data_IF_602472983165
#
_entry.id   IF_602472983165
#
_cell.length_a   1.000
_cell.length_b   1.000
_cell.length_c   1.000
_cell.angle_alpha   90.00
_cell.angle_beta   90.00
_cell.angle_gamma   90.00
#
_symmetry.space_group_name_H-M   'P 1'
#
loop_
_entity.id
_entity.type
_entity.pdbx_description
1 polymer ?
#
# COMPACT_ATOMS: atom_id res chain seq x y z
N UNK A 1 6.84 -28.19 15.35
CA UNK A 1 6.14 -27.80 14.56
C UNK A 1 5.90 -26.42 14.80
N UNK A 2 6.33 -25.54 13.63
CA UNK A 2 6.17 -24.05 13.97
C UNK A 2 4.51 -23.58 13.44
N UNK A 3 3.93 -23.16 13.98
CA UNK A 3 2.30 -22.49 13.97
C UNK A 3 2.56 -20.97 13.76
N UNK A 4 2.11 -20.85 12.69
CA UNK A 4 1.81 -19.58 12.14
C UNK A 4 0.30 -19.31 12.13
N UNK A 5 -0.10 -18.11 12.15
CA UNK A 5 -1.16 -17.01 12.13
C UNK A 5 -1.39 -16.46 10.98
N UNK A 6 -2.37 -16.43 10.35
CA UNK A 6 -3.16 -16.09 9.05
C UNK A 6 -4.66 -15.56 9.24
N UNK A 7 -4.81 -13.93 8.25
CA UNK A 7 -6.05 -13.96 8.32
C UNK A 7 -5.99 -13.72 6.23
N UNK A 8 -7.06 -14.77 6.14
CA UNK A 8 -7.11 -15.21 4.71
C UNK A 8 -8.86 -15.02 4.36
N UNK A 9 -9.02 -14.88 3.10
CA UNK A 9 -10.62 -14.65 2.68
C UNK A 9 -11.53 -15.61 3.08
N UNK A 10 -12.70 -15.56 3.35
CA UNK A 10 -13.37 -16.76 3.62
C UNK A 10 -13.44 -17.76 2.49
N UNK A 11 -13.83 -17.31 1.75
CA UNK A 11 -13.61 -17.75 -0.17
C UNK A 11 -12.78 -18.90 0.10
N UNK A 12 -11.75 -19.09 0.22
CA UNK A 12 -10.23 -19.61 0.67
C UNK A 12 -10.26 -21.13 1.81
N UNK A 13 -11.16 -20.67 2.77
CA UNK A 13 -12.16 -21.81 3.37
C UNK A 13 -12.56 -22.47 2.72
N UNK A 14 -13.87 -22.42 1.84
CA UNK A 14 -14.53 -22.71 1.04
C UNK A 14 -13.87 -24.41 0.00
N UNK A 15 -12.53 -23.75 -0.31
CA UNK A 15 -11.97 -24.87 -1.24
C UNK A 15 -10.97 -25.38 -0.62
N UNK A 16 -11.27 -25.93 0.93
CA UNK A 16 -10.63 -26.84 1.56
C UNK A 16 -11.54 -27.49 2.70
N UNK A 17 -12.55 -26.86 3.16
CA UNK A 17 -13.14 -27.47 3.84
C UNK A 17 -14.63 -28.03 3.80
N UNK A 18 -15.07 -28.86 3.58
CA UNK A 18 -16.27 -29.34 4.73
C UNK A 18 -16.07 -29.52 5.52
N UNK A 19 -16.44 -29.02 7.31
CA UNK A 19 -16.56 -29.31 8.34
C UNK A 19 -15.63 -28.24 8.99
N UNK A 20 -16.73 -27.45 10.06
CA UNK A 20 -16.40 -26.58 10.91
C UNK A 20 -14.82 -26.60 12.14
N UNK A 21 -14.20 -25.47 12.07
CA UNK A 21 -13.05 -25.61 12.84
C UNK A 21 -12.15 -26.64 13.21
N UNK A 22 -11.19 -27.10 12.41
CA UNK A 22 -9.94 -28.27 12.54
C UNK A 22 -8.70 -27.38 11.74
N UNK A 23 -7.81 -28.19 12.71
CA UNK A 23 -6.23 -27.68 12.55
C UNK A 23 -5.92 -28.14 10.72
N UNK A 24 -5.57 -27.12 10.07
CA UNK A 24 -5.32 -27.44 9.00
C UNK A 24 -3.67 -28.44 8.81
N UNK A 25 -4.39 -29.79 9.31
CA UNK A 25 -2.67 -30.99 9.11
C UNK A 25 -2.60 -30.75 7.65
N UNK A 26 -1.41 -30.29 7.15
CA UNK A 26 -0.75 -30.93 6.11
C UNK A 26 -0.92 -32.10 5.11
N UNK A 27 -2.22 -32.71 5.45
CA UNK A 27 -2.63 -33.83 4.54
C UNK A 27 -3.04 -33.36 2.95
N UNK A 28 -2.17 -34.01 2.11
CA UNK A 28 -2.12 -33.78 0.96
C UNK A 28 -3.57 -33.78 0.21
N UNK A 29 -4.22 -32.58 0.15
CA UNK A 29 -5.60 -32.60 -0.83
C UNK A 29 -4.61 -32.46 -2.06
N UNK A 30 -5.08 -33.33 -3.09
CA UNK A 30 -5.01 -33.63 -4.47
C UNK A 30 -5.43 -32.17 -5.25
N UNK A 31 -6.08 -31.35 -4.69
CA UNK A 31 -6.71 -30.24 -5.26
C UNK A 31 -6.13 -28.76 -4.53
N UNK A 32 -5.37 -28.54 -3.86
CA UNK A 32 -4.98 -27.26 -2.98
C UNK A 32 -3.57 -26.95 -4.13
N UNK A 33 -4.06 -25.71 -4.71
CA UNK A 33 -2.78 -25.25 -5.36
C UNK A 33 -1.39 -25.54 -4.50
N UNK A 34 -0.03 -25.07 -5.23
CA UNK A 34 0.57 -25.01 -4.33
C UNK A 34 1.15 -23.75 -4.16
N UNK A 35 1.86 -23.55 -2.81
CA UNK A 35 2.42 -21.97 -2.32
C UNK A 35 3.59 -21.53 -3.67
N UNK A 36 3.47 -20.45 -4.77
CA UNK A 36 4.00 -19.76 -5.29
C UNK A 36 5.22 -19.17 -4.54
N UNK A 37 6.81 -19.04 -5.30
CA UNK A 37 7.54 -18.11 -5.08
C UNK A 37 7.76 -17.72 -5.80
N UNK A 38 7.12 -15.89 -5.68
CA UNK A 38 7.35 -15.38 -7.80
C UNK A 38 8.03 -14.24 -7.11
N UNK A 39 8.55 -13.65 -8.46
CA UNK A 39 9.24 -12.13 -8.20
C UNK A 39 8.62 -11.02 -7.92
N UNK A 40 8.72 -10.29 -6.57
CA UNK A 40 7.68 -9.14 -6.26
C UNK A 40 7.45 -8.38 -7.38
N UNK A 41 6.43 -7.70 -8.07
CA UNK A 41 6.30 -7.24 -9.04
C UNK A 41 7.25 -5.49 -8.92
N UNK A 42 7.46 -5.03 -8.32
CA UNK A 42 8.03 -3.59 -8.37
C UNK A 42 9.64 -3.78 -8.05
N UNK A 43 10.24 -4.67 -7.62
CA UNK A 43 11.51 -5.05 -6.98
C UNK A 43 12.26 -6.58 -7.32
N UNK A 44 11.71 -7.25 -7.75
CA UNK A 44 11.78 -8.20 -8.48
C UNK A 44 12.48 -9.48 -7.44
N UNK A 45 12.41 -9.06 -5.98
CA UNK A 45 13.11 -10.00 -5.00
C UNK A 45 11.56 -10.78 -5.06
N UNK A 46 11.78 -12.16 -4.08
CA UNK A 46 11.08 -13.47 -4.04
C UNK A 46 9.86 -12.81 -2.98
N UNK A 47 8.78 -13.48 -3.50
CA UNK A 47 7.79 -13.68 -2.54
C UNK A 47 6.64 -14.30 -2.71
N UNK A 48 5.82 -14.44 -2.01
CA UNK A 48 4.75 -15.75 -1.44
C UNK A 48 3.40 -15.11 -2.18
N UNK A 49 2.90 -16.77 -3.11
CA UNK A 49 1.28 -15.82 -3.76
C UNK A 49 0.89 -17.33 -3.73
N UNK A 50 -0.30 -17.12 -2.90
CA UNK A 50 -0.92 -18.07 -3.29
C UNK A 50 -2.33 -18.35 -4.09
N UNK A 51 -2.66 -19.46 -5.21
CA UNK A 51 -3.39 -19.37 -5.94
C UNK A 51 -4.82 -20.21 -5.17
N UNK A 52 -6.27 -19.63 -5.57
CA UNK A 52 -6.85 -20.42 -5.07
C UNK A 52 -8.24 -20.43 -5.42
N UNK A 53 -9.01 -21.36 -5.63
CA UNK A 53 -10.44 -21.36 -6.33
C UNK A 53 -11.63 -20.78 -5.48
N UNK A 54 -11.93 -20.17 -6.60
CA UNK A 54 -13.31 -19.50 -5.82
C UNK A 54 -15.08 -19.90 -6.79
N UNK A 55 -16.05 -20.20 -6.30
CA UNK A 55 -17.26 -20.45 -6.58
C UNK A 55 -17.59 -18.58 -7.34
N UNK A 56 -17.01 -18.71 -8.47
CA UNK A 56 -18.41 -17.36 -9.04
C UNK A 56 -19.35 -18.02 -9.29
N UNK A 57 -20.22 -17.03 -9.99
CA UNK A 57 -21.59 -16.99 -10.18
C UNK A 57 -22.09 -17.83 -11.18
N UNK A 58 -21.08 -18.19 -12.50
CA UNK A 58 -21.80 -19.26 -13.85
C UNK A 58 -20.41 -20.25 -13.39
N UNK A 59 -19.15 -19.81 -12.97
CA UNK A 59 -17.71 -21.02 -12.90
C UNK A 59 -16.86 -20.66 -11.94
N UNK A 60 -16.17 -21.98 -11.54
CA UNK A 60 -14.68 -21.81 -10.77
C UNK A 60 -14.35 -20.40 -11.44
N UNK A 61 -13.62 -19.63 -10.61
CA UNK A 61 -12.69 -18.46 -10.88
C UNK A 61 -11.35 -18.60 -10.21
N UNK A 62 -10.25 -18.71 -10.59
CA UNK A 62 -9.21 -18.63 -10.07
C UNK A 62 -8.63 -17.81 -9.92
N UNK A 63 -8.10 -17.10 -8.69
CA UNK A 63 -7.63 -16.38 -7.90
C UNK A 63 -6.09 -16.33 -7.18
N UNK A 64 -5.59 -15.39 -7.36
CA UNK A 64 -4.05 -15.05 -6.35
C UNK A 64 -4.28 -14.30 -5.02
N UNK A 65 -3.51 -14.71 -4.20
CA UNK A 65 -3.44 -14.15 -2.78
C UNK A 65 -2.05 -13.64 -2.67
N UNK A 66 -1.53 -12.32 -2.10
CA UNK A 66 -0.28 -12.15 -1.90
C UNK A 66 0.15 -12.35 -0.42
N UNK A 67 0.76 -13.01 0.24
CA UNK A 67 1.42 -13.20 1.72
C UNK A 67 2.01 -12.21 2.09
N UNK A 68 1.38 -11.09 2.88
CA UNK A 68 2.04 -10.12 3.86
C UNK A 68 3.18 -10.35 5.29
N UNK A 69 3.57 -10.51 5.56
CA UNK A 69 4.01 -10.63 6.80
C UNK A 69 4.29 -9.39 8.10
N UNK A 70 3.19 -9.24 8.56
CA UNK A 70 2.91 -8.04 9.36
C UNK A 70 3.76 -8.41 10.61
N UNK A 71 5.03 -7.71 10.99
CA UNK A 71 5.36 -7.91 12.09
C UNK A 71 4.82 -7.17 13.22
N UNK A 72 4.96 -7.31 14.96
CA UNK A 72 4.45 -6.58 15.82
C UNK A 72 5.30 -5.30 15.89
N UNK A 73 5.06 -3.69 16.25
CA UNK A 73 5.87 -3.19 16.69
C UNK A 73 7.01 -3.27 17.77
N UNK A 74 6.85 -4.36 18.74
CA UNK A 74 7.67 -4.74 19.96
C UNK A 74 7.71 -6.30 20.25
N UNK A 75 8.15 -7.04 20.74
CA UNK A 75 8.23 -8.48 20.83
C UNK A 75 7.12 -8.66 21.47
N UNK A 76 5.88 -9.30 20.77
CA UNK A 76 5.08 -9.96 21.19
C UNK A 76 4.84 -12.06 20.66
N UNK A 77 4.10 -12.37 21.60
CA UNK A 77 3.88 -13.91 21.32
C UNK A 77 2.52 -14.18 21.40
N UNK A 78 1.81 -15.07 20.50
CA UNK A 78 0.67 -15.92 20.62
C UNK A 78 0.15 -16.21 21.76
N UNK A 79 -0.46 -16.76 22.34
CA UNK A 79 -1.23 -17.73 23.35
C UNK A 79 -1.95 -18.35 22.63
N UNK A 80 -1.94 -19.76 22.31
CA UNK A 80 -3.09 -20.26 21.63
C UNK A 80 -3.47 -21.65 22.54
N UNK A 81 -3.99 -21.74 23.20
CA UNK A 81 -4.70 -22.78 24.31
C UNK A 81 -3.25 -22.86 25.21
N UNK A 82 -2.63 -23.87 25.52
CA UNK A 82 -1.27 -24.38 26.34
C UNK A 82 -0.07 -24.27 25.48
N UNK A 83 -0.41 -23.14 24.19
CA UNK A 83 1.05 -23.57 23.44
C UNK A 83 0.92 -21.61 23.77
N UNK A 84 2.78 -21.18 23.20
CA UNK A 84 2.88 -20.09 23.36
C UNK A 84 3.75 -20.42 21.81
N UNK A 85 3.56 -19.01 21.26
CA UNK A 85 3.89 -19.08 19.69
C UNK A 85 4.82 -17.22 19.72
N UNK A 86 6.25 -17.72 19.72
CA UNK A 86 7.13 -16.86 20.04
C UNK A 86 6.90 -15.50 19.31
N UNK A 87 7.05 -15.65 18.29
CA UNK A 87 7.63 -14.86 17.09
C UNK A 87 6.22 -13.35 16.90
N UNK A 88 5.16 -13.27 17.20
CA UNK A 88 4.11 -12.44 17.15
C UNK A 88 3.46 -12.50 15.95
N UNK A 89 3.78 -12.97 14.84
CA UNK A 89 3.66 -12.86 13.38
C UNK A 89 2.19 -12.57 13.00
N UNK A 90 1.68 -11.92 12.23
CA UNK A 90 0.33 -12.01 11.69
C UNK A 90 0.49 -12.10 9.86
N UNK A 91 0.35 -13.00 9.55
CA UNK A 91 -0.05 -13.52 7.82
C UNK A 91 -0.69 -12.57 7.45
N UNK A 92 -1.02 -11.76 6.40
CA UNK A 92 -2.06 -11.37 5.91
C UNK A 92 -2.35 -11.81 3.97
N UNK A 93 -2.82 -12.24 4.13
CA UNK A 93 -3.40 -12.92 2.61
C UNK A 93 -4.61 -12.16 1.79
N UNK A 94 -4.33 -11.24 1.02
CA UNK A 94 -4.99 -10.36 0.11
C UNK A 94 -4.84 -10.61 -1.39
N UNK A 95 -6.10 -10.78 -2.15
CA UNK A 95 -6.28 -10.93 -3.39
C UNK A 95 -5.26 -9.47 -4.04
N UNK A 96 -5.00 -10.15 -5.30
CA UNK A 96 -3.82 -9.51 -6.13
C UNK A 96 -4.29 -9.48 -7.46
N UNK A 97 -4.26 -8.55 -8.27
CA UNK A 97 -4.00 -8.71 -9.78
C UNK A 97 -3.41 -9.09 -10.03
N UNK A 98 -3.56 -10.63 -11.54
CA UNK A 98 -2.31 -11.00 -11.79
C UNK A 98 -1.58 -10.51 -12.94
N UNK A 99 -2.13 -9.49 -13.16
CA UNK A 99 -1.89 -8.07 -14.12
C UNK A 99 -0.34 -7.94 -13.49
N UNK A 100 -0.24 -7.47 -12.54
CA UNK A 100 0.93 -6.99 -11.66
C UNK A 100 2.13 -8.05 -11.65
N UNK A 101 2.00 -9.05 -11.26
CA UNK A 101 2.52 -10.70 -11.08
C UNK A 101 3.16 -10.86 -12.83
N UNK A 102 2.73 -10.65 -13.93
CA UNK A 102 3.16 -10.73 -15.31
C UNK A 102 3.83 -9.62 -15.95
N UNK A 103 3.77 -8.21 -15.37
CA UNK A 103 4.62 -7.18 -15.71
C UNK A 103 6.14 -7.87 -15.64
N UNK A 104 6.99 -8.19 -14.27
CA UNK A 104 8.17 -8.55 -14.07
C UNK A 104 8.45 -9.48 -15.76
N UNK A 105 7.97 -10.23 -15.76
CA UNK A 105 7.75 -11.61 -16.65
C UNK A 105 7.99 -10.79 -17.89
N UNK A 106 6.92 -9.89 -18.41
CA UNK A 106 7.07 -9.48 -20.07
C UNK A 106 8.06 -8.14 -19.67
N UNK A 107 8.52 -7.18 -19.38
CA UNK A 107 9.74 -6.48 -19.03
C UNK A 107 10.70 -7.02 -19.06
N UNK A 108 11.33 -8.17 -18.71
CA UNK A 108 12.45 -9.00 -18.86
C UNK A 108 12.19 -9.45 -20.52
N UNK A 109 11.22 -10.39 -20.94
CA UNK A 109 11.37 -11.07 -22.00
C UNK A 109 11.28 -10.05 -23.23
N UNK A 110 10.27 -8.96 -23.41
CA UNK A 110 10.00 -8.05 -24.35
C UNK A 110 11.34 -7.69 -24.46
N UNK A 111 12.23 -6.80 -23.73
CA UNK A 111 13.85 -6.84 -24.00
C UNK A 111 13.35 -5.44 -24.90
N UNK A 112 14.54 -5.24 -25.83
CA UNK A 112 14.55 -4.66 -27.61
C UNK A 112 13.71 -5.17 -28.28
N UNK A 113 13.10 -6.39 -28.01
CA UNK A 113 12.55 -6.81 -29.07
C UNK A 113 10.44 -6.81 -28.65
N UNK A 114 10.33 -5.71 -28.05
CA UNK A 114 9.08 -5.61 -27.69
C UNK A 114 8.22 -5.07 -28.25
N UNK A 115 8.46 -5.08 -29.79
CA UNK A 115 7.60 -4.99 -31.21
C UNK A 115 7.09 -6.45 -31.54
N UNK A 116 7.68 -7.68 -31.07
CA UNK A 116 7.51 -9.09 -31.87
C UNK A 116 6.39 -9.79 -31.06
N UNK A 117 5.74 -10.11 -31.76
CA UNK A 117 4.95 -11.29 -31.55
C UNK A 117 5.24 -12.57 -31.04
N UNK A 118 5.20 -13.11 -30.20
CA UNK A 118 5.79 -14.37 -29.89
C UNK A 118 4.82 -15.19 -28.66
N UNK A 119 5.00 -16.97 -28.26
CA UNK A 119 4.30 -17.43 -27.74
C UNK A 119 4.00 -17.41 -26.26
N UNK A 120 3.41 -17.52 -25.09
CA UNK A 120 3.39 -17.03 -24.13
C UNK A 120 4.30 -18.20 -23.10
N UNK A 121 4.79 -19.47 -23.87
CA UNK A 121 5.82 -20.22 -23.08
C UNK A 121 7.06 -19.37 -23.17
N UNK A 122 7.46 -18.92 -24.88
CA UNK A 122 8.86 -18.32 -24.95
C UNK A 122 8.76 -17.36 -23.66
N UNK A 123 7.43 -15.98 -23.39
CA UNK A 123 7.72 -14.85 -22.44
C UNK A 123 8.27 -15.28 -20.89
N UNK A 124 7.53 -16.84 -20.61
CA UNK A 124 7.52 -17.72 -19.39
C UNK A 124 9.00 -18.40 -19.90
N UNK A 125 9.82 -18.61 -20.69
CA UNK A 125 10.78 -19.26 -20.55
C UNK A 125 11.82 -18.68 -20.30
N UNK A 126 12.16 -17.22 -21.11
CA UNK A 126 13.28 -16.82 -20.79
C UNK A 126 12.54 -15.37 -19.33
N UNK A 127 11.71 -15.72 -18.98
CA UNK A 127 11.49 -15.20 -17.33
C UNK A 127 12.26 -16.12 -16.39
N UNK A 128 11.75 -17.33 -16.81
CA UNK A 128 12.53 -18.18 -15.81
C UNK A 128 13.62 -18.19 -15.36
N UNK A 129 14.44 -18.33 -17.06
CA UNK A 129 16.15 -18.79 -17.04
C UNK A 129 16.44 -17.58 -16.41
N UNK A 130 15.98 -16.11 -16.84
CA UNK A 130 16.93 -14.65 -15.96
C UNK A 130 16.14 -14.99 -14.31
N UNK A 131 15.31 -15.24 -14.18
CA UNK A 131 15.41 -15.55 -12.60
C UNK A 131 15.96 -16.31 -12.16
N UNK A 132 16.10 -17.58 -12.64
CA UNK A 132 17.21 -18.53 -12.58
C UNK A 132 18.98 -18.06 -11.90
N UNK A 133 19.16 -17.21 -12.87
CA UNK A 133 20.94 -16.82 -12.96
C UNK A 133 20.49 -15.87 -11.78
N UNK A 134 19.39 -15.15 -11.93
CA UNK A 134 19.74 -13.95 -10.64
C UNK A 134 19.92 -14.67 -8.94
N UNK A 135 18.90 -15.97 -8.90
CA UNK A 135 18.97 -16.71 -7.85
C UNK A 135 20.37 -17.45 -7.42
N UNK A 136 21.27 -17.67 -8.49
CA UNK A 136 22.53 -17.84 -8.47
C UNK A 136 23.36 -16.97 -7.52
N UNK A 137 23.02 -15.70 -7.87
CA UNK A 137 24.20 -14.85 -7.51
C UNK A 137 23.88 -13.93 -6.31
N UNK A 138 22.24 -13.69 -6.06
CA UNK A 138 21.64 -13.00 -5.28
C UNK A 138 21.56 -14.25 -3.69
N UNK A 139 21.20 -15.41 -3.98
CA UNK A 139 20.99 -16.40 -2.89
C UNK A 139 19.31 -16.16 -2.63
N UNK A 140 18.77 -15.27 -3.50
CA UNK A 140 16.85 -15.82 -2.85
C UNK A 140 16.75 -15.97 -4.12
N UNK A 141 16.18 -17.22 -3.61
CA UNK A 141 15.89 -18.03 -4.83
C UNK A 141 14.09 -17.83 -4.97
N UNK A 142 14.08 -17.75 -6.42
CA UNK A 142 12.55 -17.47 -7.65
C UNK A 142 13.02 -18.74 -8.14
N UNK A 143 11.64 -20.07 -8.25
CA UNK A 143 11.39 -21.15 -8.52
C UNK A 143 11.12 -20.79 -10.13
N UNK A 144 11.89 -21.65 -11.25
CA UNK A 144 11.23 -21.35 -12.30
C UNK A 144 10.06 -22.35 -12.95
N UNK A 145 9.66 -23.14 -11.72
CA UNK A 145 8.49 -24.08 -11.87
C UNK A 145 7.42 -23.41 -11.48
N UNK A 146 7.81 -22.41 -10.36
CA UNK A 146 7.05 -21.51 -9.91
C UNK A 146 6.09 -20.22 -10.88
N UNK A 147 7.20 -19.63 -11.70
CA UNK A 147 6.60 -19.11 -12.86
C UNK A 147 5.82 -19.66 -14.00
N UNK A 148 6.53 -20.81 -14.20
CA UNK A 148 5.21 -21.90 -15.38
C UNK A 148 4.45 -22.20 -14.92
N UNK A 149 4.07 -22.48 -13.18
CA UNK A 149 2.71 -22.83 -12.45
C UNK A 149 2.23 -21.58 -12.41
N UNK A 150 2.42 -20.64 -12.34
CA UNK A 150 1.87 -18.91 -12.57
C UNK A 150 1.30 -18.86 -14.06
N UNK A 151 2.06 -19.40 -14.83
CA UNK A 151 1.49 -19.50 -16.35
C UNK A 151 0.52 -20.25 -16.96
N UNK A 152 0.16 -20.96 -16.01
CA UNK A 152 -1.07 -22.48 -15.73
C UNK A 152 -2.51 -21.51 -15.90
N UNK A 153 -2.06 -21.11 -14.76
CA UNK A 153 -3.61 -20.17 -14.13
C UNK A 153 -4.51 -19.86 -15.10
N UNK A 154 -5.93 -19.87 -14.84
CA UNK A 154 -7.01 -19.27 -15.86
C UNK A 154 -6.65 -17.74 -16.07
N UNK A 155 -6.79 -17.37 -14.64
CA UNK A 155 -6.55 -15.81 -14.11
C UNK A 155 -5.00 -14.87 -15.11
N UNK A 156 -3.93 -15.80 -15.32
CA UNK A 156 -3.42 -15.17 -15.85
C UNK A 156 -3.68 -14.77 -17.60
N UNK A 157 -4.35 -15.81 -18.27
CA UNK A 157 -4.98 -15.31 -19.26
C UNK A 157 -5.82 -14.42 -19.97
N UNK A 158 -6.76 -13.76 -18.26
CA UNK A 158 -7.40 -12.87 -18.90
C UNK A 158 -6.77 -11.72 -18.43
N UNK A 159 -5.67 -11.38 -17.49
CA UNK A 159 -4.81 -10.82 -17.71
C UNK A 159 -3.93 -9.94 -18.80
N UNK A 160 -3.51 -11.48 -19.54
CA UNK A 160 -2.71 -11.08 -20.89
C UNK A 160 -3.68 -10.81 -21.54
N UNK A 161 -4.84 -10.79 -21.93
CA UNK A 161 -5.74 -10.02 -22.86
C UNK A 161 -6.19 -8.81 -22.46
N UNK A 162 -6.26 -8.06 -21.57
CA UNK A 162 -5.96 -6.84 -21.23
C UNK A 162 -4.63 -5.71 -21.06
N UNK A 163 -3.49 -6.48 -21.50
CA UNK A 163 -2.28 -5.74 -21.54
C UNK A 163 -1.62 -5.92 -22.82
N UNK A 164 -2.04 -7.71 -23.55
CA UNK A 164 -1.19 -8.23 -24.35
C UNK A 164 -2.33 -7.49 -25.98
N UNK A 165 -1.42 -6.92 -26.98
CA UNK A 165 -1.82 -7.71 -28.27
C UNK A 165 -1.82 -8.81 -28.64
N UNK A 166 -3.00 -9.50 -29.15
CA UNK A 166 -3.13 -11.22 -29.68
C UNK A 166 -3.25 -11.38 -31.14
N UNK A 167 -2.18 -12.07 -31.60
CA UNK A 167 -2.65 -12.49 -32.95
C UNK A 167 -2.73 -14.00 -33.27
N UNK A 168 -4.03 -14.57 -33.71
CA UNK A 168 -3.75 -16.07 -33.70
C UNK A 168 -3.52 -15.86 -35.23
N UNK A 169 -2.84 -17.32 -34.99
CA UNK A 169 -2.12 -17.48 -36.48
C UNK A 169 -2.92 -18.58 -37.09
N UNK A 170 -3.35 -19.70 -36.46
CA UNK A 170 -4.42 -20.89 -36.61
C UNK A 170 -5.04 -21.32 -35.00
N UNK A 171 -6.05 -22.03 -35.17
CA UNK A 171 -6.92 -22.46 -34.05
C UNK A 171 -6.26 -22.83 -32.40
N UNK A 172 -4.71 -23.05 -32.88
CA UNK A 172 -3.97 -23.85 -31.96
C UNK A 172 -2.83 -22.58 -31.04
N UNK A 173 -2.53 -22.02 -31.97
CA UNK A 173 -1.34 -20.89 -31.58
C UNK A 173 -1.75 -19.29 -31.53
N UNK A 174 -1.85 -19.46 -30.05
CA UNK A 174 -1.95 -17.42 -30.02
C UNK A 174 -0.32 -16.88 -29.56
N UNK A 175 -0.28 -15.78 -30.42
CA UNK A 175 1.02 -15.15 -29.98
C UNK A 175 0.61 -13.78 -29.65
N UNK A 176 0.95 -13.40 -28.93
CA UNK A 176 0.97 -12.05 -27.49
C UNK A 176 2.24 -11.13 -27.96
N UNK A 177 2.03 -9.67 -27.96
CA UNK A 177 2.54 -8.55 -28.26
C UNK A 177 2.14 -7.92 -26.98
N UNK A 178 3.09 -7.58 -26.09
CA UNK A 178 2.77 -6.54 -24.85
C UNK A 178 3.23 -5.55 -25.11
N UNK A 179 1.82 -4.56 -24.63
CA UNK A 179 1.44 -3.03 -24.85
C UNK A 179 1.45 -2.34 -24.18
N UNK A 180 2.31 -1.06 -23.98
CA UNK A 180 2.50 -0.13 -23.00
C UNK A 180 1.30 0.39 -22.81
N UNK A 181 0.42 0.84 -24.10
CA UNK A 181 -0.49 1.27 -24.18
C UNK A 181 -1.70 0.64 -23.45
N UNK A 182 -1.60 -0.14 -24.00
CA UNK A 182 -2.93 -1.10 -22.68
C UNK A 182 -2.58 -1.56 -21.55
N UNK A 183 -1.38 -1.03 -21.30
CA UNK A 183 -0.98 -1.01 -19.46
C UNK A 183 -1.56 -0.26 -19.10
N UNK A 184 -0.34 0.94 -19.48
CA UNK A 184 -1.37 2.28 -19.03
C UNK A 184 -3.15 2.85 -18.64
N UNK A 185 -3.37 2.34 -19.84
CA UNK A 185 -5.07 2.66 -20.09
C UNK A 185 -5.33 1.61 -18.90
N UNK A 186 -4.81 0.31 -18.62
CA UNK A 186 -5.78 -0.53 -17.38
C UNK A 186 -4.72 0.00 -15.88
N UNK A 187 -3.75 0.84 -16.22
CA UNK A 187 -3.58 1.61 -14.75
C UNK A 187 -4.02 2.28 -14.32
N UNK A 188 -4.68 3.68 -15.86
CA UNK A 188 -5.25 4.73 -15.33
C UNK A 188 -6.93 4.32 -14.46
N UNK A 189 -7.71 3.00 -15.48
CA UNK A 189 -8.46 2.58 -14.70
C UNK A 189 -8.79 2.09 -13.56
N UNK A 190 -7.32 1.84 -12.78
CA UNK A 190 -7.65 1.19 -11.71
C UNK A 190 -6.99 2.62 -10.79
N UNK A 191 -6.10 3.46 -10.98
CA UNK A 191 -6.06 4.32 -10.65
C UNK A 191 -7.03 5.34 -10.38
N UNK A 192 -8.36 5.59 -11.38
CA UNK A 192 -9.42 6.06 -10.98
C UNK A 192 -10.21 5.31 -10.04
N UNK A 193 -10.53 4.04 -10.23
CA UNK A 193 -10.98 3.70 -9.43
C UNK A 193 -10.59 3.30 -7.57
N UNK A 194 -8.92 3.74 -7.21
CA UNK A 194 -8.21 3.87 -6.20
C UNK A 194 -8.92 5.33 -5.68
N UNK A 195 -8.55 6.38 -6.73
CA UNK A 195 -9.02 7.73 -6.63
C UNK A 195 -10.85 7.88 -6.26
N UNK A 196 -11.63 7.32 -6.08
CA UNK A 196 -12.80 6.89 -5.47
C UNK A 196 -13.07 7.64 -4.39
N UNK A 197 -14.06 8.58 -4.05
CA UNK A 197 -13.91 8.89 -2.44
C UNK A 197 -14.17 8.22 -1.65
N UNK A 198 -15.19 6.81 -1.53
CA UNK A 198 -15.61 5.92 -0.81
C UNK A 198 -14.67 5.48 -0.52
N UNK A 199 -13.73 5.08 -1.03
CA UNK A 199 -12.57 4.11 -0.86
C UNK A 199 -11.11 5.32 0.26
N UNK A 200 -10.75 6.43 -0.34
CA UNK A 200 -9.84 7.13 0.52
C UNK A 200 -10.38 7.40 1.51
N UNK A 201 -11.91 7.97 1.57
CA UNK A 201 -12.58 7.98 2.76
C UNK A 201 -12.22 6.83 4.59
N UNK A 202 -12.26 6.07 3.80
CA UNK A 202 -12.35 4.54 4.89
C UNK A 202 -10.79 4.51 5.21
N UNK A 203 -9.77 5.06 4.25
CA UNK A 203 -8.03 5.00 4.87
C UNK A 203 -7.94 6.23 5.29
N UNK A 204 -7.35 6.34 6.70
CA UNK A 204 -6.91 7.49 7.59
C UNK A 204 -6.08 7.97 7.09
N UNK A 205 -4.55 7.54 7.10
CA UNK A 205 -3.91 7.83 6.02
C UNK A 205 -3.50 8.57 5.23
N UNK A 206 -4.07 8.19 4.26
CA UNK A 206 -4.42 9.20 2.93
C UNK A 206 -4.79 10.39 3.09
N UNK A 207 -6.18 10.47 4.24
CA UNK A 207 -6.80 11.65 4.41
C UNK A 207 -5.78 12.71 5.02
N UNK A 208 -5.28 12.21 6.32
CA UNK A 208 -3.85 12.89 6.70
C UNK A 208 -2.79 12.93 5.49
N UNK A 209 -2.55 12.17 5.14
CA UNK A 209 -1.41 12.54 3.70
C UNK A 209 -2.00 13.88 2.63
N UNK A 210 -3.65 13.59 2.05
CA UNK A 210 -4.19 14.69 1.06
C UNK A 210 -4.16 16.26 2.12
N UNK A 211 -4.88 15.98 3.81
CA UNK A 211 -4.82 17.43 4.51
C UNK A 211 -3.32 18.02 4.70
N UNK A 212 -1.98 17.31 5.20
CA UNK A 212 -0.94 17.83 5.31
C UNK A 212 -0.77 18.80 3.51
N UNK A 213 -1.34 18.57 2.41
CA UNK A 213 -0.89 19.00 1.19
C UNK A 213 -2.24 20.11 0.71
N UNK A 214 -2.87 20.57 2.57
CA UNK A 214 -3.92 21.24 2.07
C UNK A 214 -5.35 20.99 0.97
N UNK A 215 -5.19 19.61 0.94
CA UNK A 215 -6.37 19.12 0.03
C UNK A 215 -7.03 18.26 1.02
N UNK A 216 -7.56 18.55 2.26
CA UNK A 216 -8.47 17.47 2.64
C UNK A 216 -9.89 18.03 2.34
N UNK A 217 -10.75 16.85 3.25
CA UNK A 217 -11.93 17.26 3.08
C UNK A 217 -11.95 18.92 3.66
N UNK A 218 -12.18 19.19 4.79
CA UNK A 218 -12.20 19.81 5.16
C UNK A 218 -11.57 21.54 4.78
N UNK A 219 -10.71 21.51 3.74
CA UNK A 219 -9.93 22.59 3.27
C UNK A 219 -10.50 23.20 2.08
N UNK A 220 -10.24 24.48 2.14
CA UNK A 220 -10.63 25.68 0.86
C UNK A 220 -10.49 25.38 -0.30
N UNK A 221 -9.35 24.19 -1.09
CA UNK A 221 -8.85 23.73 -2.15
C UNK A 221 -10.00 23.68 -3.35
N UNK A 222 -9.80 23.69 -4.49
CA UNK A 222 -10.82 23.42 -5.76
C UNK A 222 -10.53 22.12 -5.45
N UNK A 223 -12.10 21.58 -6.14
CA UNK A 223 -12.45 20.50 -6.18
C UNK A 223 -12.05 19.64 -6.96
N UNK A 224 -11.19 20.34 -7.92
CA UNK A 224 -10.57 19.94 -8.78
C UNK A 224 -9.00 19.44 -8.59
N UNK A 225 -8.24 20.49 -7.54
CA UNK A 225 -7.10 20.25 -7.24
C UNK A 225 -7.10 19.26 -5.99
N UNK A 226 -8.08 18.25 -5.16
CA UNK A 226 -8.77 17.83 -4.58
C UNK A 226 -8.59 15.95 -5.30
N UNK A 227 -9.48 16.41 -6.46
CA UNK A 227 -9.48 14.80 -7.81
C UNK A 227 -8.26 14.88 -7.73
N UNK A 228 -7.52 15.61 -8.55
CA UNK A 228 -6.24 15.41 -8.83
C UNK A 228 -5.22 14.84 -7.46
N UNK A 229 -5.29 15.39 -6.59
CA UNK A 229 -4.50 14.84 -5.16
C UNK A 229 -4.78 13.47 -5.15
N UNK A 230 -6.22 13.51 -4.86
CA UNK A 230 -6.61 11.91 -4.84
C UNK A 230 -6.15 10.77 -6.09
N UNK A 231 -6.49 11.48 -7.41
CA UNK A 231 -5.44 10.54 -8.13
C UNK A 231 -3.88 10.16 -8.17
N UNK A 232 -3.30 11.55 -7.84
CA UNK A 232 -1.69 11.17 -7.46
C UNK A 232 -1.81 10.41 -6.07
N UNK A 233 -2.52 10.26 -5.39
CA UNK A 233 -2.10 9.42 -4.17
C UNK A 233 -2.78 8.07 -4.88
N UNK A 234 -3.58 7.48 -5.50
CA UNK A 234 -3.97 6.45 -5.98
C UNK A 234 -2.75 6.10 -6.63
N UNK A 235 -2.01 6.50 -7.79
CA UNK A 235 -0.56 6.20 -8.53
C UNK A 235 0.54 5.83 -7.76
N UNK A 236 0.61 6.55 -6.27
CA UNK A 236 1.76 6.19 -5.39
C UNK A 236 1.28 4.84 -4.63
N UNK A 237 -0.10 4.84 -4.33
CA UNK A 237 -0.39 3.64 -4.07
C UNK A 237 0.00 2.43 -5.24
N UNK A 238 -0.23 2.24 -6.53
CA UNK A 238 -0.06 1.81 -7.28
C UNK A 238 1.81 1.45 -7.40
N UNK A 239 2.21 2.46 -7.23
CA UNK A 239 3.64 2.54 -7.04
C UNK A 239 4.33 1.21 -6.28
N UNK A 240 3.80 0.95 -5.42
CA UNK A 240 4.67 -0.54 -4.51
C UNK A 240 4.14 -1.34 -5.31
N UNK A 241 3.97 -1.48 -6.33
CA UNK A 241 3.29 -2.66 -7.69
C UNK A 241 3.98 -2.63 -8.57
N UNK A 242 4.69 -1.41 -9.39
CA UNK A 242 5.37 -1.25 -10.57
C UNK A 242 5.86 -1.33 -10.77
N UNK A 243 7.02 -1.01 -11.64
CA UNK A 243 8.79 -0.43 -11.85
C UNK A 243 9.01 0.37 -11.91
N UNK A 244 9.85 1.11 -11.48
CA UNK A 244 10.26 2.57 -11.65
C UNK A 244 9.44 3.26 -13.36
N UNK A 245 9.65 2.55 -13.84
CA UNK A 245 9.41 2.64 -15.76
C UNK A 245 8.18 3.21 -15.89
N UNK A 246 7.38 2.09 -15.66
CA UNK A 246 6.03 1.83 -15.84
C UNK A 246 5.37 2.81 -15.15
N UNK A 247 5.75 3.18 -13.56
CA UNK A 247 5.45 4.40 -12.58
C UNK A 247 5.57 6.02 -13.36
N UNK A 248 6.64 6.41 -14.00
CA UNK A 248 6.38 7.62 -14.53
C UNK A 248 5.49 7.40 -15.75
N UNK A 249 5.56 6.56 -16.93
CA UNK A 249 4.69 6.05 -17.93
C UNK A 249 3.32 6.73 -17.42
N UNK A 250 2.89 5.96 -15.87
CA UNK A 250 1.67 6.35 -15.72
C UNK A 250 1.59 7.86 -15.16
N UNK A 251 2.54 8.46 -14.23
CA UNK A 251 2.22 9.50 -13.76
C UNK A 251 2.01 10.69 -15.08
N UNK A 252 2.95 10.39 -16.31
CA UNK A 252 3.19 11.24 -17.89
C UNK A 252 1.55 10.86 -18.36
N UNK A 253 0.87 10.24 -17.91
CA UNK A 253 -0.21 10.19 -18.51
C UNK A 253 -1.32 11.03 -18.12
N UNK A 254 -1.21 12.21 -16.90
CA UNK A 254 -1.77 12.93 -16.25
C UNK A 254 -1.62 14.04 -16.00
N UNK A 255 -2.39 15.19 -16.15
CA UNK A 255 -1.98 16.60 -16.07
C UNK A 255 -2.00 16.97 -14.64
N UNK A 256 -0.89 16.70 -14.39
CA UNK A 256 -0.37 17.45 -12.54
C UNK A 256 0.13 18.89 -12.18
N UNK A 257 0.18 19.44 -13.24
CA UNK A 257 1.08 20.83 -13.24
C UNK A 257 0.36 21.46 -12.34
N UNK A 258 -0.66 21.78 -11.95
CA UNK A 258 -1.55 22.56 -11.45
C UNK A 258 -1.69 21.90 -9.65
N UNK A 259 -1.88 21.21 -9.52
CA UNK A 259 -1.64 20.36 -8.33
C UNK A 259 -0.29 20.41 -8.13
N UNK A 260 0.98 20.69 -8.77
CA UNK A 260 2.26 20.06 -8.65
C UNK A 260 2.54 22.14 -7.87
N UNK A 261 2.00 23.21 -8.75
CA UNK A 261 2.24 24.60 -8.47
C UNK A 261 1.76 25.03 -7.26
N UNK A 262 0.36 24.12 -6.73
CA UNK A 262 -0.16 24.42 -5.37
C UNK A 262 0.46 23.60 -4.28
N UNK A 263 0.83 22.40 -4.51
CA UNK A 263 1.48 21.62 -3.11
C UNK A 263 2.89 21.93 -3.10
N UNK A 264 3.79 23.17 -3.97
CA UNK A 264 5.01 23.58 -3.31
C UNK A 264 4.20 24.87 -2.49
N UNK A 265 3.10 25.64 -3.11
CA UNK A 265 2.91 26.74 -2.37
C UNK A 265 2.64 26.37 -1.16
N UNK A 266 1.91 25.69 -0.45
CA UNK A 266 2.01 25.45 0.56
C UNK A 266 3.32 24.76 1.22
N UNK A 267 3.86 24.13 0.88
CA UNK A 267 4.81 23.92 1.78
C UNK A 267 5.67 24.91 1.71
N UNK A 268 5.93 25.90 0.85
CA UNK A 268 6.28 27.18 1.05
C UNK A 268 5.83 27.58 1.94
N UNK A 269 4.69 28.13 2.40
CA UNK A 269 3.94 28.60 3.76
C UNK A 269 4.59 28.20 5.23
N UNK A 270 4.57 26.90 4.95
CA UNK A 270 4.63 26.02 5.81
C UNK A 270 6.75 26.21 6.60
N UNK A 271 7.32 26.15 5.36
CA UNK A 271 9.24 26.23 5.72
C UNK A 271 9.09 27.92 6.40
N UNK A 272 8.30 28.89 6.00
CA UNK A 272 8.45 30.24 6.40
C UNK A 272 8.12 30.65 8.02
N UNK A 273 6.95 29.72 8.05
CA UNK A 273 6.49 29.64 9.53
C UNK A 273 7.37 29.17 10.27
N UNK A 274 8.09 28.07 9.94
CA UNK A 274 8.90 27.02 11.05
C UNK A 274 10.41 27.47 11.19
N UNK A 275 10.43 28.29 10.15
CA UNK A 275 12.03 29.20 10.13
C UNK A 275 11.64 30.27 11.47
N UNK A 276 11.05 31.42 11.69
CA UNK A 276 10.83 32.24 12.54
C UNK A 276 10.69 31.89 13.52
N UNK A 277 10.74 30.34 14.33
CA UNK A 277 11.10 30.09 15.30
C UNK A 277 12.07 29.32 15.80
N UNK A 278 13.06 29.17 14.83
CA UNK A 278 13.77 28.83 14.75
C UNK A 278 15.44 29.64 14.81
N UNK A 279 15.69 30.76 14.94
CA UNK A 279 16.49 31.95 15.00
C UNK A 279 16.55 32.39 16.88
N UNK A 280 16.53 31.52 17.46
CA UNK A 280 17.25 31.59 19.14
C UNK A 280 17.65 30.22 19.29
N UNK A 281 18.74 29.86 18.91
CA UNK A 281 20.01 29.19 19.57
C UNK A 281 21.20 29.02 19.44
N UNK A 282 22.12 30.28 19.39
CA UNK A 282 23.77 30.05 19.19
C UNK A 282 24.34 30.76 19.94
N UNK A 283 24.80 29.85 21.29
CA UNK A 283 26.13 30.65 22.40
C UNK A 283 26.78 31.89 22.59
N UNK A 284 26.32 32.08 24.33
CA UNK A 284 27.71 32.15 24.88
C UNK A 284 27.36 31.99 26.29
N UNK A 285 28.44 31.51 27.04
CA UNK A 285 28.06 30.87 28.92
C UNK A 285 28.58 32.38 29.29
N UNK A 286 28.17 32.82 30.49
CA UNK A 286 28.91 33.50 31.50
C UNK A 286 27.89 34.25 32.50
N UNK A 287 27.57 34.00 33.87
CA UNK A 287 27.87 35.48 34.61
C UNK A 287 26.32 36.05 34.79
N UNK A 288 25.83 35.75 35.90
CA UNK A 288 25.29 36.78 37.21
C UNK A 288 23.99 37.94 36.61
N UNK A 289 23.21 37.45 37.49
CA UNK A 289 22.26 38.50 38.60
C UNK A 289 21.41 39.30 37.84
N UNK A 290 19.82 39.20 38.15
CA UNK A 290 18.65 39.97 38.26
C UNK A 290 18.19 41.31 37.50
N UNK A 291 17.48 41.06 36.27
CA UNK A 291 16.47 42.33 36.79
C UNK A 291 15.01 41.98 35.57
N UNK A 292 14.03 42.32 36.29
CA UNK A 292 12.65 42.36 35.61
C UNK A 292 12.62 43.07 34.57
N UNK A 293 11.93 42.77 33.36
CA UNK A 293 10.92 43.60 32.42
C UNK A 293 10.07 42.22 31.30
N UNK A 294 9.12 42.98 31.26
CA UNK A 294 7.87 42.42 30.71
C UNK A 294 8.28 41.98 28.91
N UNK A 295 8.00 40.95 28.64
CA UNK A 295 7.70 40.92 27.30
C UNK A 295 6.53 40.03 26.37
N UNK A 296 5.74 41.01 26.37
CA UNK A 296 4.35 40.87 25.58
C UNK A 296 4.42 39.00 24.74
N UNK A 297 3.65 37.98 25.63
CA UNK A 297 3.66 36.82 24.87
C UNK A 297 2.50 36.65 23.77
N UNK A 298 3.12 36.77 22.27
CA UNK A 298 2.39 36.73 21.70
C UNK A 298 0.90 35.21 21.71
N UNK A 299 -0.16 35.44 22.06
CA UNK A 299 -1.02 34.19 22.39
C UNK A 299 -1.45 33.60 21.04
N UNK A 300 -1.35 32.37 21.02
CA UNK A 300 -1.97 31.47 20.00
C UNK A 300 -3.23 31.31 19.48
N UNK A 301 -4.11 30.90 18.45
CA UNK A 301 -5.37 31.60 17.32
C UNK A 301 -6.06 30.63 18.37
N UNK A 302 -5.86 29.53 18.83
CA UNK A 302 -6.56 29.22 20.10
C UNK A 302 -7.07 29.27 21.82
N UNK A 303 -5.96 29.75 21.57
CA UNK A 303 -6.15 31.22 23.04
C UNK A 303 -7.42 31.88 23.06
N UNK A 304 -6.98 32.76 21.50
CA UNK A 304 -7.77 34.12 21.04
C UNK A 304 -9.31 33.59 20.67
N UNK A 305 -9.44 31.98 20.84
CA UNK A 305 -10.80 31.62 20.48
C UNK A 305 -11.85 31.40 21.58
N UNK A 306 -11.08 31.45 22.72
CA UNK A 306 -11.17 31.01 23.93
C UNK A 306 -11.68 32.23 25.25
N UNK A 307 -10.82 33.62 24.65
CA UNK A 307 -10.58 34.42 25.27
C UNK A 307 -12.73 35.62 25.11
N UNK A 308 -12.83 34.95 23.55
CA UNK A 308 -14.20 35.57 23.74
C UNK A 308 -15.59 35.46 24.27
N UNK A 309 -14.95 34.01 25.00
CA UNK A 309 -16.44 33.70 25.95
C UNK A 309 -16.41 34.63 27.12
N UNK A 310 -17.41 35.05 28.08
CA UNK A 310 -17.25 35.96 29.10
C UNK A 310 -17.30 34.22 29.97
N UNK A 311 -16.28 34.46 30.92
CA UNK A 311 -15.79 33.42 31.89
C UNK A 311 -15.93 34.66 33.27
N UNK A 312 -16.27 35.32 33.12
CA UNK A 312 -16.85 36.20 34.89
C UNK A 312 -18.31 35.43 35.78
N UNK A 313 -18.26 34.26 35.11
CA UNK A 313 -19.47 33.11 35.73
C UNK A 313 -19.09 31.88 36.12
N UNK A 314 -18.13 31.49 36.16
CA UNK A 314 -17.28 30.09 35.93
C UNK A 314 -16.45 30.11 37.05
N UNK A 315 -16.38 29.49 37.98
CA UNK A 315 -15.67 29.78 39.51
C UNK A 315 -14.63 28.94 38.97
N UNK A 316 -13.54 29.74 39.41
CA UNK A 316 -11.96 29.38 39.16
C UNK A 316 -11.81 28.05 39.81
N UNK A 317 -10.97 27.00 38.78
CA UNK A 317 -10.57 25.49 39.75
C UNK A 317 -9.80 25.30 40.90
N UNK A 318 -9.33 26.50 41.35
CA UNK A 318 -8.70 27.14 42.63
C UNK A 318 -9.65 26.93 43.59
N UNK A 319 -11.09 27.12 43.45
CA UNK A 319 -12.14 27.47 44.51
C UNK A 319 -12.49 25.71 45.03
N UNK A 320 -12.30 24.65 44.34
CA UNK A 320 -12.54 23.41 44.27
C UNK A 320 -11.69 22.39 45.53
N UNK A 321 -10.60 23.32 45.28
CA UNK A 321 -9.12 22.52 46.46
C UNK A 321 -9.17 23.41 47.61
N UNK A 322 -9.93 23.96 48.21
CA UNK A 322 -9.83 24.74 49.43
C UNK A 322 -10.30 24.43 50.56
N UNK A 323 -9.67 23.75 51.58
CA UNK A 323 -9.84 23.06 52.90
C UNK A 323 -10.85 24.03 53.14
N UNK A 324 -12.33 23.43 53.66
CA UNK A 324 -13.38 23.90 54.76
C UNK A 324 -12.94 24.45 55.66
N UNK A 325 -13.21 25.59 56.53
CA UNK A 325 -12.72 25.78 57.71
C UNK A 325 -13.91 25.40 58.69
N UNK A 326 -13.51 24.60 59.37
CA UNK A 326 -13.67 24.22 60.53
C UNK A 326 -15.10 24.98 61.30
N UNK A 327 -16.17 24.50 61.52
CA UNK A 327 -17.24 25.25 62.36
C UNK A 327 -17.10 25.14 63.86
N UNK A 328 -16.44 26.42 64.29
CA UNK A 328 -16.44 26.53 66.00
C UNK A 328 -17.79 26.92 66.63
N UNK A 329 -18.55 26.12 66.91
CA UNK A 329 -19.95 26.45 68.09
C UNK A 329 -20.83 27.47 67.64
#
# INVERSE_FOLDING_TARGET
>A
MAMKFAILPRAVLGTSHSSDSKEISAAEDANAFPLLRLPHPRTGHPALFLPYERQGVTEKVVEILEIHAVNPPASRSWFVQDHIVEDGKLLLMTPIDPLFLLLPIFDIASGDEAKKFRTYDDFLSVASQHFEQKSHQEGATVLSLDILNLGSLACTFTAIARICETQTLDDSITLYRFSRQKLVQQLREKASRLAASNIQSTVQTIHRALAKDGLGADDEADEKLKEAGRLKMACEILSQYLPPAIYQELLQSYDFTSLDAYTRTIRASDTQTTSSDAKQSSNTEGATNSKKRKADTQVSKGAQKLQKTDTSKMPKLTSFFTKKPATSK
#
